data_IF_143248108862
#
_entry.id   IF_143248108862
#
_cell.length_a   1.000
_cell.length_b   1.000
_cell.length_c   1.000
_cell.angle_alpha   90.00
_cell.angle_beta   90.00
_cell.angle_gamma   90.00
#
_symmetry.space_group_name_H-M   'P 1'
#
loop_
_entity.id
_entity.type
_entity.pdbx_description
1 polymer ?
#
# COMPACT_ATOMS: atom_id res chain seq x y z
N UNK A 1 -72.06 -66.69 -58.70
CA UNK A 1 -71.18 -66.30 -58.32
C UNK A 1 -70.10 -67.59 -58.22
N UNK A 2 -69.48 -68.11 -58.96
CA UNK A 2 -69.07 -69.64 -58.62
C UNK A 2 -68.38 -70.17 -57.84
N UNK A 3 -68.18 -71.16 -57.17
CA UNK A 3 -66.86 -71.48 -56.42
C UNK A 3 -65.72 -71.22 -56.65
N UNK A 4 -65.47 -71.30 -58.06
CA UNK A 4 -64.24 -70.96 -58.68
C UNK A 4 -63.78 -69.48 -58.24
N UNK A 5 -64.28 -68.54 -58.46
CA UNK A 5 -64.50 -67.21 -58.12
C UNK A 5 -64.12 -66.52 -56.41
N UNK A 6 -64.75 -67.57 -55.43
CA UNK A 6 -64.51 -67.72 -54.08
C UNK A 6 -63.26 -68.02 -53.91
N UNK A 7 -62.34 -69.29 -54.44
CA UNK A 7 -61.49 -69.94 -54.14
C UNK A 7 -60.10 -69.07 -55.14
N UNK A 8 -60.05 -68.49 -56.24
CA UNK A 8 -59.67 -67.31 -56.31
C UNK A 8 -59.13 -66.35 -55.27
N UNK A 9 -60.07 -65.68 -55.17
CA UNK A 9 -60.08 -64.74 -53.76
C UNK A 9 -59.35 -64.97 -52.52
N UNK A 10 -60.05 -65.97 -52.31
CA UNK A 10 -58.83 -66.94 -50.96
C UNK A 10 -57.34 -67.01 -50.95
N UNK A 11 -56.98 -67.26 -52.56
CA UNK A 11 -55.92 -67.98 -52.67
C UNK A 11 -55.03 -66.64 -52.80
N UNK A 12 -55.70 -65.04 -53.13
CA UNK A 12 -55.25 -64.16 -53.95
C UNK A 12 -54.95 -63.59 -51.95
N UNK A 13 -55.89 -63.50 -51.36
CA UNK A 13 -56.11 -63.31 -49.96
C UNK A 13 -54.96 -63.45 -48.72
N UNK A 14 -54.42 -64.82 -49.36
CA UNK A 14 -53.69 -65.48 -48.79
C UNK A 14 -51.82 -65.57 -48.78
N UNK A 15 -52.12 -64.70 -50.55
CA UNK A 15 -50.54 -64.13 -50.86
C UNK A 15 -50.22 -63.23 -50.27
N UNK A 16 -51.86 -61.90 -50.32
CA UNK A 16 -51.75 -60.94 -49.70
C UNK A 16 -51.19 -61.10 -48.25
N UNK A 17 -51.85 -61.76 -47.44
CA UNK A 17 -51.34 -62.07 -45.99
C UNK A 17 -50.04 -62.44 -45.87
N UNK A 18 -49.53 -63.50 -46.95
CA UNK A 18 -48.05 -63.75 -46.58
C UNK A 18 -47.43 -62.80 -47.12
N UNK A 19 -47.12 -62.00 -47.64
CA UNK A 19 -46.44 -60.63 -48.24
C UNK A 19 -46.49 -59.60 -47.17
N UNK A 20 -47.73 -59.51 -46.34
CA UNK A 20 -47.76 -58.52 -44.90
C UNK A 20 -47.21 -58.99 -43.76
N UNK A 21 -47.16 -60.39 -43.80
CA UNK A 21 -46.24 -61.32 -43.23
C UNK A 21 -44.86 -60.95 -42.73
N UNK A 22 -44.36 -61.16 -43.86
CA UNK A 22 -42.72 -60.58 -44.63
C UNK A 22 -42.52 -59.48 -44.20
N UNK A 23 -43.29 -58.49 -44.97
CA UNK A 23 -43.02 -57.38 -44.94
C UNK A 23 -42.80 -56.93 -43.23
N UNK A 24 -44.14 -57.53 -42.18
CA UNK A 24 -43.99 -57.08 -40.70
C UNK A 24 -42.72 -57.78 -40.38
N UNK A 25 -42.24 -59.16 -41.04
CA UNK A 25 -40.75 -59.36 -40.44
C UNK A 25 -39.84 -58.49 -40.50
N UNK A 26 -39.79 -57.99 -41.75
CA UNK A 26 -38.78 -57.03 -42.05
C UNK A 26 -38.40 -55.68 -41.50
N UNK A 27 -39.88 -55.40 -41.35
CA UNK A 27 -39.97 -53.78 -40.39
C UNK A 27 -39.49 -54.34 -38.68
N UNK A 28 -39.60 -55.55 -38.54
CA UNK A 28 -39.42 -56.15 -36.82
C UNK A 28 -38.03 -56.18 -36.97
N UNK A 29 -37.20 -56.70 -37.79
CA UNK A 29 -35.81 -56.91 -37.79
C UNK A 29 -35.21 -55.26 -38.00
N UNK A 30 -35.81 -54.42 -38.80
CA UNK A 30 -35.05 -53.39 -38.93
C UNK A 30 -35.28 -52.13 -37.76
N UNK A 31 -36.47 -52.07 -37.03
CA UNK A 31 -36.83 -51.72 -35.69
C UNK A 31 -35.69 -52.50 -34.65
N UNK A 32 -35.67 -53.63 -34.83
CA UNK A 32 -34.68 -54.34 -33.94
C UNK A 32 -33.03 -53.70 -34.19
N UNK A 33 -32.49 -53.58 -35.07
CA UNK A 33 -31.21 -52.92 -35.99
C UNK A 33 -31.24 -51.67 -35.66
N UNK A 34 -32.36 -50.54 -35.60
CA UNK A 34 -32.19 -49.44 -35.22
C UNK A 34 -32.41 -49.60 -33.71
N UNK A 35 -32.86 -50.49 -32.70
CA UNK A 35 -32.78 -50.20 -31.41
C UNK A 35 -31.23 -50.53 -30.92
N UNK A 36 -30.33 -51.43 -31.52
CA UNK A 36 -29.36 -52.01 -31.25
C UNK A 36 -28.05 -50.77 -31.64
N UNK A 37 -28.51 -49.74 -32.49
CA UNK A 37 -27.25 -48.33 -33.42
C UNK A 37 -27.84 -47.52 -32.27
N UNK A 38 -29.43 -47.22 -31.40
CA UNK A 38 -29.71 -46.26 -30.67
C UNK A 38 -28.59 -46.58 -29.17
N UNK A 39 -29.08 -48.11 -28.82
CA UNK A 39 -28.19 -48.55 -27.45
C UNK A 39 -26.28 -48.31 -27.60
N UNK A 40 -26.25 -48.63 -28.63
CA UNK A 40 -24.71 -48.45 -29.19
C UNK A 40 -24.44 -47.01 -28.97
N UNK A 41 -25.00 -45.93 -29.73
CA UNK A 41 -24.96 -44.26 -29.30
C UNK A 41 -25.25 -43.89 -28.34
N UNK A 42 -26.44 -44.01 -27.56
CA UNK A 42 -26.18 -44.27 -25.86
C UNK A 42 -25.02 -44.59 -25.30
N UNK A 43 -24.46 -45.34 -25.35
CA UNK A 43 -23.08 -45.95 -24.73
C UNK A 43 -22.18 -44.83 -24.80
N UNK A 44 -21.97 -44.77 -26.19
CA UNK A 44 -20.64 -43.84 -26.61
C UNK A 44 -21.25 -42.52 -26.05
N UNK A 45 -21.82 -41.71 -26.33
CA UNK A 45 -22.44 -40.46 -25.65
C UNK A 45 -22.35 -40.33 -23.88
N UNK A 46 -22.15 -41.63 -23.20
CA UNK A 46 -21.97 -41.85 -22.20
C UNK A 46 -20.68 -41.83 -21.62
N UNK A 47 -19.90 -42.19 -22.68
CA UNK A 47 -18.42 -42.66 -22.51
C UNK A 47 -17.72 -41.40 -23.39
N UNK A 48 -18.33 -40.78 -24.15
CA UNK A 48 -17.75 -39.28 -24.36
C UNK A 48 -18.15 -38.04 -23.08
N UNK A 49 -18.97 -38.16 -22.33
CA UNK A 49 -19.19 -37.28 -21.29
C UNK A 49 -18.36 -37.52 -20.42
N UNK A 50 -18.16 -38.54 -19.85
CA UNK A 50 -16.90 -38.86 -19.14
C UNK A 50 -16.04 -38.38 -19.51
N UNK A 51 -15.47 -39.00 -20.50
CA UNK A 51 -14.12 -37.86 -21.10
C UNK A 51 -14.24 -36.75 -21.48
N UNK A 52 -15.07 -35.63 -21.84
CA UNK A 52 -15.03 -34.48 -21.15
C UNK A 52 -15.40 -34.07 -19.77
N UNK A 53 -15.60 -34.85 -19.17
CA UNK A 53 -15.62 -34.27 -17.69
C UNK A 53 -13.90 -34.39 -16.88
N UNK A 54 -13.72 -35.50 -17.71
CA UNK A 54 -12.04 -36.04 -17.40
C UNK A 54 -11.17 -34.72 -17.92
N UNK A 55 -11.24 -34.75 -18.88
CA UNK A 55 -10.55 -33.56 -19.71
C UNK A 55 -10.53 -32.13 -19.05
N UNK A 56 -11.89 -31.41 -19.01
CA UNK A 56 -12.05 -30.36 -17.85
C UNK A 56 -11.24 -30.53 -16.34
N UNK A 57 -11.33 -31.92 -15.42
CA UNK A 57 -10.37 -32.00 -14.67
C UNK A 57 -9.19 -31.41 -14.53
N UNK A 58 -8.57 -32.19 -15.54
CA UNK A 58 -7.22 -32.34 -16.03
C UNK A 58 -7.05 -30.97 -16.82
N UNK A 59 -8.04 -30.43 -17.38
CA UNK A 59 -6.96 -28.63 -17.91
C UNK A 59 -7.63 -27.48 -16.81
N UNK A 60 -8.53 -28.02 -15.59
CA UNK A 60 -8.46 -27.16 -14.73
C UNK A 60 -7.27 -27.19 -13.87
N UNK A 61 -6.67 -28.18 -13.69
CA UNK A 61 -5.11 -28.51 -12.80
C UNK A 61 -4.34 -28.00 -13.65
N UNK A 62 -3.92 -28.35 -15.16
CA UNK A 62 -3.17 -27.74 -15.92
C UNK A 62 -2.89 -26.19 -15.43
N UNK A 63 -4.19 -25.56 -15.74
CA UNK A 63 -4.09 -23.88 -15.45
C UNK A 63 -3.87 -23.50 -14.37
N UNK A 64 -4.60 -24.45 -13.48
CA UNK A 64 -3.97 -23.80 -11.69
C UNK A 64 -2.01 -24.27 -11.89
N UNK A 65 -1.74 -25.10 -12.67
CA UNK A 65 0.00 -25.14 -12.58
C UNK A 65 0.47 -24.47 -13.32
N UNK A 66 0.10 -24.23 -14.70
CA UNK A 66 0.59 -22.77 -15.52
C UNK A 66 0.39 -21.73 -14.87
N UNK A 67 -0.91 -20.92 -14.36
CA UNK A 67 -1.09 -19.85 -13.29
C UNK A 67 0.09 -19.39 -12.60
N UNK A 68 0.79 -20.85 -12.11
CA UNK A 68 1.98 -20.30 -11.19
C UNK A 68 3.26 -19.48 -11.40
N UNK A 69 3.80 -20.01 -12.91
CA UNK A 69 4.61 -19.66 -14.21
C UNK A 69 4.30 -18.62 -14.67
N UNK A 70 2.90 -18.27 -15.15
CA UNK A 70 2.19 -17.03 -15.75
C UNK A 70 1.92 -15.69 -15.08
N UNK A 71 2.04 -15.34 -13.76
CA UNK A 71 1.49 -14.52 -13.01
C UNK A 71 2.64 -13.53 -12.79
N UNK A 72 2.01 -12.18 -13.10
CA UNK A 72 3.24 -11.31 -13.11
C UNK A 72 3.48 -11.06 -11.50
N UNK A 73 4.99 -10.87 -11.52
CA UNK A 73 5.35 -10.68 -9.73
C UNK A 73 4.57 -9.37 -8.96
N UNK A 74 3.81 -9.56 -7.86
CA UNK A 74 3.60 -8.93 -7.07
C UNK A 74 4.53 -7.78 -6.42
N UNK A 75 4.42 -6.65 -7.00
CA UNK A 75 5.12 -5.43 -6.07
C UNK A 75 4.82 -4.10 -5.66
N UNK A 76 4.80 -3.61 -5.42
CA UNK A 76 4.38 -2.09 -4.88
C UNK A 76 3.51 -1.23 -5.94
N UNK A 77 3.39 -1.55 -7.02
CA UNK A 77 3.29 -0.49 -7.88
C UNK A 77 2.04 -1.40 -8.13
N UNK A 78 1.78 -2.73 -8.28
CA UNK A 78 0.32 -3.65 -8.91
C UNK A 78 0.04 -4.47 -7.57
N UNK A 79 0.22 -4.00 -6.57
CA UNK A 79 -0.11 -4.74 -5.17
C UNK A 79 0.12 -4.18 -3.79
N UNK A 80 -0.71 -4.61 -3.06
CA UNK A 80 -0.66 -4.03 -1.69
C UNK A 80 0.69 -4.91 -1.10
N UNK A 81 1.71 -5.14 -1.63
CA UNK A 81 2.44 -5.86 -1.08
C UNK A 81 4.02 -4.82 -0.92
N UNK A 82 4.11 -4.63 0.66
CA UNK A 82 4.85 -3.46 0.31
C UNK A 82 6.73 -3.76 0.21
N UNK A 83 7.25 -2.51 -0.34
CA UNK A 83 8.16 -2.45 -0.82
C UNK A 83 9.17 -3.49 -0.33
N UNK A 84 9.31 -3.67 0.91
CA UNK A 84 10.20 -4.48 1.76
C UNK A 84 10.25 -5.94 1.89
N UNK A 85 9.16 -6.21 1.39
CA UNK A 85 8.87 -7.34 0.85
C UNK A 85 9.06 -8.07 -0.36
N UNK A 86 9.30 -7.07 -1.47
CA UNK A 86 9.74 -7.38 -2.65
C UNK A 86 10.95 -7.82 -3.34
N UNK A 87 10.94 -9.52 -3.77
CA UNK A 87 11.92 -10.03 -3.72
C UNK A 87 13.30 -9.35 -4.43
N UNK A 88 14.12 -9.31 -4.13
CA UNK A 88 15.79 -8.26 -4.76
C UNK A 88 15.89 -9.51 -5.82
N UNK A 89 15.44 -9.43 -6.78
CA UNK A 89 15.45 -9.62 -8.50
C UNK A 89 17.11 -8.60 -8.31
N UNK A 90 18.16 -9.94 -9.24
CA UNK A 90 19.13 -8.99 -9.28
C UNK A 90 19.51 -8.42 -10.37
N UNK A 91 17.87 -8.78 -10.97
CA UNK A 91 18.04 -7.96 -12.80
C UNK A 91 16.58 -6.44 -12.30
N UNK A 92 17.83 -5.56 -12.78
CA UNK A 92 17.50 -4.38 -12.86
C UNK A 92 16.27 -3.48 -12.12
N UNK A 93 16.50 -2.53 -11.11
CA UNK A 93 15.57 -1.79 -10.24
C UNK A 93 14.80 -1.12 -11.40
N UNK A 94 13.82 -1.94 -11.93
CA UNK A 94 12.67 -1.40 -12.57
C UNK A 94 12.67 0.31 -11.69
N UNK A 95 13.16 1.30 -12.11
CA UNK A 95 12.94 2.44 -11.80
C UNK A 95 11.56 2.63 -11.21
N UNK A 96 10.70 2.57 -10.14
CA UNK A 96 9.50 3.11 -9.82
C UNK A 96 8.39 3.91 -10.91
N UNK A 97 7.65 3.01 -12.02
CA UNK A 97 7.12 3.49 -13.05
C UNK A 97 6.33 4.77 -12.61
N UNK A 98 6.91 6.02 -12.55
CA UNK A 98 6.02 6.58 -12.39
C UNK A 98 4.30 6.54 -12.96
N UNK A 99 3.78 6.86 -12.80
CA UNK A 99 2.22 7.29 -12.99
C UNK A 99 2.39 7.98 -14.17
N UNK A 100 3.30 8.91 -14.10
CA UNK A 100 3.19 10.17 -15.61
C UNK A 100 3.54 9.03 -16.76
N UNK A 101 2.57 9.07 -17.92
CA UNK A 101 2.64 8.78 -19.49
C UNK A 101 3.85 9.52 -19.54
N UNK A 102 4.69 8.71 -20.28
CA UNK A 102 6.20 9.12 -20.91
C UNK A 102 5.84 10.30 -22.05
N UNK A 103 6.24 11.74 -21.54
CA UNK A 103 5.78 12.83 -22.48
C UNK A 103 7.13 12.70 -23.77
N UNK A 104 7.65 12.13 -24.12
CA UNK A 104 8.64 11.62 -25.16
C UNK A 104 9.89 12.87 -24.90
N UNK A 105 9.69 13.71 -24.09
CA UNK A 105 10.32 14.76 -23.68
C UNK A 105 11.79 14.76 -22.86
N UNK A 106 13.15 15.37 -23.30
CA UNK A 106 14.13 15.20 -22.67
C UNK A 106 14.34 15.22 -21.00
N UNK A 107 15.19 14.34 -20.59
CA UNK A 107 14.69 14.63 -19.13
C UNK A 107 15.47 15.61 -18.84
N UNK A 108 15.29 16.45 -17.55
CA UNK A 108 15.60 17.87 -17.75
C UNK A 108 13.87 18.68 -17.40
N UNK A 109 14.77 20.40 -17.20
CA UNK A 109 13.77 21.48 -17.41
C UNK A 109 13.29 21.50 -18.97
N UNK A 110 12.00 21.56 -18.93
CA UNK A 110 11.21 21.91 -20.64
C UNK A 110 11.46 23.62 -20.49
N UNK A 111 11.27 23.83 -22.49
CA UNK A 111 11.33 25.16 -22.55
C UNK A 111 10.07 26.07 -21.29
N UNK A 112 10.38 27.16 -20.76
CA UNK A 112 9.15 27.70 -20.21
C UNK A 112 9.57 27.18 -18.51
N UNK A 113 9.92 25.84 -18.21
CA UNK A 113 10.05 25.80 -17.05
C UNK A 113 10.89 26.75 -15.61
N UNK A 114 10.01 27.15 -15.06
CA UNK A 114 10.58 28.15 -14.05
C UNK A 114 11.92 27.93 -13.26
N UNK A 115 13.27 27.87 -13.26
CA UNK A 115 14.09 27.20 -12.21
C UNK A 115 14.19 27.46 -11.40
N UNK A 116 13.64 26.58 -10.32
CA UNK A 116 13.63 26.85 -8.66
C UNK A 116 15.09 26.08 -8.10
N UNK A 117 16.09 27.88 -8.31
CA UNK A 117 17.00 27.93 -7.58
C UNK A 117 17.35 27.78 -6.20
N UNK A 118 17.90 27.69 -5.80
CA UNK A 118 18.32 28.15 -3.95
C UNK A 118 18.54 29.66 -3.87
N UNK A 119 17.11 29.99 -3.22
CA UNK A 119 17.57 31.49 -3.40
C UNK A 119 18.56 31.78 -2.08
N UNK A 120 19.69 32.80 -2.15
CA UNK A 120 20.33 33.26 -1.55
C UNK A 120 19.86 33.89 -0.37
N UNK A 121 20.28 34.02 0.99
CA UNK A 121 20.27 34.49 2.16
C UNK A 121 20.22 36.15 2.14
N UNK A 122 19.40 36.68 2.29
CA UNK A 122 19.72 38.09 2.73
C UNK A 122 20.44 38.45 3.61
N UNK A 123 20.62 37.45 4.95
CA UNK A 123 21.44 37.84 6.07
C UNK A 123 22.74 36.53 6.15
N UNK A 124 23.64 37.04 5.60
CA UNK A 124 25.11 35.61 5.65
C UNK A 124 25.50 35.58 7.06
N UNK A 125 25.79 35.03 7.31
CA UNK A 125 26.31 34.41 8.42
C UNK A 125 27.75 34.80 8.81
N UNK A 126 28.36 35.24 7.55
CA UNK A 126 29.97 35.52 7.31
C UNK A 126 29.94 36.15 6.01
N UNK A 127 30.47 37.74 5.88
CA UNK A 127 30.89 38.14 4.57
C UNK A 127 31.87 38.19 4.03
N UNK A 128 33.18 37.78 3.19
CA UNK A 128 34.00 38.00 2.67
C UNK A 128 34.20 38.18 1.52
N UNK A 129 35.08 39.92 1.87
CA UNK A 129 35.50 40.49 0.56
C UNK A 129 36.57 39.89 -0.41
N UNK A 130 36.42 39.44 -1.75
CA UNK A 130 37.11 38.98 -2.44
C UNK A 130 37.85 39.33 -3.63
N UNK A 131 39.01 40.22 -3.24
CA UNK A 131 39.83 41.54 -4.05
C UNK A 131 40.76 40.66 -4.22
N UNK A 132 41.58 41.34 -5.81
CA UNK A 132 42.46 40.93 -6.50
C UNK A 132 44.01 41.91 -5.77
N UNK A 133 44.72 41.14 -5.28
CA UNK A 133 46.04 42.18 -4.66
C UNK A 133 46.93 42.49 -5.74
N UNK A 134 46.65 41.73 -7.00
CA UNK A 134 47.71 42.14 -8.12
C UNK A 134 47.22 41.83 -9.35
N UNK A 135 47.99 42.82 -10.27
CA UNK A 135 47.33 42.71 -11.82
C UNK A 135 47.78 41.61 -12.63
N UNK A 136 47.36 40.49 -12.65
CA UNK A 136 47.37 39.73 -13.39
C UNK A 136 48.16 39.90 -14.52
N UNK A 137 48.48 40.74 -15.75
CA UNK A 137 48.77 40.88 -16.73
C UNK A 137 50.50 41.89 -16.49
N UNK A 138 50.26 42.68 -15.38
CA UNK A 138 51.44 43.71 -15.45
C UNK A 138 52.24 43.38 -14.12
N UNK A 139 51.47 42.87 -12.97
CA UNK A 139 51.68 42.27 -11.53
C UNK A 139 52.38 43.51 -11.14
N UNK A 140 51.57 44.59 -11.02
CA UNK A 140 51.48 46.05 -10.45
C UNK A 140 50.58 45.37 -8.97
N UNK A 141 50.83 45.98 -7.93
CA UNK A 141 49.85 46.27 -6.73
C UNK A 141 48.92 46.60 -6.49
N UNK A 142 47.37 46.19 -6.84
CA UNK A 142 46.60 46.83 -6.93
C UNK A 142 45.43 47.33 -5.28
N UNK A 143 46.47 46.97 -4.35
CA UNK A 143 45.71 47.42 -2.41
C UNK A 143 45.39 49.40 -2.82
N UNK A 144 45.63 49.76 -3.49
CA UNK A 144 45.39 51.84 -2.94
C UNK A 144 43.87 51.41 -4.35
N UNK A 145 43.86 50.28 -4.93
CA UNK A 145 42.28 50.66 -6.30
C UNK A 145 41.46 49.82 -5.47
N UNK A 146 40.57 51.21 -5.20
CA UNK A 146 38.65 50.76 -5.04
C UNK A 146 38.34 49.51 -5.90
N UNK A 147 37.86 48.03 -5.12
CA UNK A 147 36.68 47.56 -5.70
C UNK A 147 35.88 48.01 -6.25
N UNK A 148 34.95 47.38 -7.21
CA UNK A 148 33.97 47.49 -7.98
C UNK A 148 33.36 46.17 -7.32
N UNK A 149 32.07 45.99 -7.26
CA UNK A 149 31.14 45.11 -6.64
C UNK A 149 30.58 44.45 -7.73
N UNK A 150 31.32 43.13 -8.71
CA UNK A 150 31.34 42.43 -9.77
C UNK A 150 30.01 41.09 -9.87
N UNK A 151 30.06 40.63 -8.38
CA UNK A 151 28.98 39.54 -7.99
C UNK A 151 28.71 39.36 -6.91
N UNK A 152 27.63 38.58 -6.72
CA UNK A 152 27.86 37.67 -5.11
C UNK A 152 27.26 36.43 -5.14
N UNK A 153 27.94 35.52 -4.65
CA UNK A 153 27.99 34.19 -4.42
C UNK A 153 27.76 33.84 -2.94
N UNK A 154 27.21 32.66 -2.54
CA UNK A 154 27.01 31.97 -1.07
C UNK A 154 27.56 30.76 -1.46
N UNK A 155 28.14 29.96 -0.33
CA UNK A 155 28.75 29.16 0.63
C UNK A 155 27.79 28.54 1.57
N UNK A 156 27.20 27.61 1.50
CA UNK A 156 26.31 26.96 2.92
C UNK A 156 27.42 25.50 2.84
N UNK A 157 27.74 25.97 4.35
CA UNK A 157 28.81 25.10 4.91
C UNK A 157 27.98 24.96 6.74
N UNK A 158 28.28 23.21 7.36
CA UNK A 158 28.13 22.96 8.75
C UNK A 158 29.21 23.65 8.85
N UNK A 159 29.16 24.28 10.40
CA UNK A 159 30.06 24.19 10.97
C UNK A 159 30.13 23.49 12.12
N UNK A 160 31.60 23.06 12.59
CA UNK A 160 32.19 21.91 13.16
C UNK A 160 31.33 21.61 14.44
N UNK A 161 30.98 20.15 13.63
CA UNK A 161 30.15 19.24 15.03
C UNK A 161 30.67 19.07 16.57
N UNK A 162 31.03 19.76 17.19
CA UNK A 162 32.26 20.08 18.78
C UNK A 162 30.73 19.96 19.63
N UNK A 163 31.32 18.86 20.98
CA UNK A 163 30.03 18.77 22.28
C UNK A 163 30.41 19.66 22.88
N UNK A 164 29.63 20.53 23.84
CA UNK A 164 29.88 21.47 24.70
C UNK A 164 29.68 20.60 25.96
N UNK A 165 31.05 20.59 26.77
CA UNK A 165 30.82 20.12 28.06
C UNK A 165 30.74 20.95 29.24
N UNK A 166 29.80 20.87 29.72
CA UNK A 166 29.34 21.53 31.22
C UNK A 166 29.93 20.59 32.39
N UNK A 167 30.81 21.28 33.22
CA UNK A 167 31.17 21.25 34.47
C UNK A 167 30.44 21.98 35.52
N UNK A 168 29.63 20.81 36.50
CA UNK A 168 29.20 21.41 37.38
C UNK A 168 29.80 21.36 38.81
N UNK A 169 30.37 22.36 39.65
CA UNK A 169 31.03 21.75 40.66
C UNK A 169 30.08 22.02 42.04
N UNK A 170 30.09 21.46 42.82
CA UNK A 170 28.77 21.29 43.92
C UNK A 170 29.37 21.39 45.15
N UNK A 171 28.68 22.67 45.87
CA UNK A 171 29.44 22.50 47.40
C UNK A 171 28.61 22.87 48.47
N UNK A 172 28.96 22.32 48.93
CA UNK A 172 28.22 22.20 50.84
C UNK A 172 28.60 23.74 51.57
N UNK A 173 27.84 24.12 52.52
CA UNK A 173 28.55 25.27 53.09
C UNK A 173 27.40 24.61 54.26
N UNK A 174 28.15 24.71 55.77
CA UNK A 174 27.63 24.49 56.95
C UNK A 174 27.31 26.15 57.73
N UNK A 175 26.53 26.01 57.88
CA UNK A 175 25.82 27.38 58.47
C UNK A 175 25.86 27.64 60.06
N UNK A 176 26.03 28.59 61.24
CA UNK A 176 26.36 28.46 62.15
C UNK A 176 25.36 27.93 63.39
N UNK A 177 24.37 27.70 62.15
CA UNK A 177 22.90 26.71 63.47
C UNK A 177 23.76 25.18 63.14
N UNK A 178 24.71 25.16 62.64
CA UNK A 178 24.86 23.32 62.42
C UNK A 178 24.57 22.88 60.76
N UNK A 179 23.21 23.51 60.02
CA UNK A 179 22.63 23.30 58.89
C UNK A 179 23.16 23.00 58.19
N UNK A 180 23.33 21.95 57.26
CA UNK A 180 24.29 21.89 56.18
C UNK A 180 23.72 21.85 54.85
N UNK A 181 23.97 22.99 54.23
CA UNK A 181 23.38 23.77 53.10
C UNK A 181 23.68 22.96 51.54
N UNK A 182 23.51 22.89 50.43
CA UNK A 182 24.09 22.31 49.42
C UNK A 182 23.45 23.26 48.19
N UNK A 183 24.41 23.40 47.44
CA UNK A 183 24.14 23.96 46.28
C UNK A 183 23.23 23.64 45.17
N UNK A 184 22.36 23.61 44.21
CA UNK A 184 21.35 23.62 43.50
C UNK A 184 22.13 22.27 42.96
N UNK A 185 21.22 21.50 43.26
CA UNK A 185 21.97 19.68 41.85
C UNK A 185 20.95 19.68 40.87
N UNK A 186 21.18 20.35 39.51
CA UNK A 186 20.62 19.94 38.26
C UNK A 186 20.01 18.27 38.16
N UNK A 187 20.61 17.40 38.81
CA UNK A 187 20.49 16.32 38.49
C UNK A 187 20.94 15.07 39.70
N UNK A 188 20.03 13.94 40.12
CA UNK A 188 20.44 12.71 40.83
C UNK A 188 21.93 12.82 41.04
N UNK A 189 22.61 12.45 42.41
CA UNK A 189 23.56 12.09 42.55
C UNK A 189 23.51 10.65 41.60
N UNK A 190 24.45 10.00 40.97
CA UNK A 190 25.02 8.71 40.51
C UNK A 190 25.84 8.72 39.24
N UNK A 191 25.73 9.52 38.19
CA UNK A 191 26.91 9.41 37.10
C UNK A 191 27.11 11.16 36.81
N UNK A 192 28.95 10.48 36.97
CA UNK A 192 29.76 11.79 36.74
C UNK A 192 29.59 12.41 35.46
N UNK A 193 29.05 11.55 34.37
CA UNK A 193 28.71 12.54 33.08
C UNK A 193 27.82 11.69 32.72
N UNK A 194 26.85 12.69 32.57
CA UNK A 194 25.66 12.34 31.75
C UNK A 194 25.30 13.39 30.28
N UNK A 195 24.32 12.41 29.64
CA UNK A 195 24.23 12.81 28.50
C UNK A 195 22.95 14.25 28.10
N UNK A 196 23.38 15.47 28.03
CA UNK A 196 22.20 16.30 28.24
C UNK A 196 21.03 16.60 26.91
N UNK A 197 19.89 17.42 27.08
CA UNK A 197 18.58 17.59 26.30
C UNK A 197 19.37 17.17 24.83
N UNK A 198 20.23 18.14 24.41
CA UNK A 198 19.99 17.94 22.58
C UNK A 198 20.92 16.59 22.33
N UNK A 199 21.54 15.92 23.01
CA UNK A 199 22.31 14.77 22.86
C UNK A 199 21.20 13.53 23.10
N UNK A 200 20.68 13.65 23.77
CA UNK A 200 19.15 12.62 23.84
C UNK A 200 18.25 13.11 22.69
N UNK A 201 17.72 13.83 22.41
CA UNK A 201 17.09 14.65 21.49
C UNK A 201 17.25 13.98 20.08
N UNK A 202 18.47 14.42 19.62
CA UNK A 202 18.94 13.52 18.37
C UNK A 202 19.84 12.19 18.13
N UNK A 203 20.30 11.40 19.54
CA UNK A 203 19.92 9.80 19.44
C UNK A 203 18.47 9.39 19.22
N UNK A 204 17.29 9.99 19.92
CA UNK A 204 16.09 9.62 19.91
C UNK A 204 15.43 9.47 18.41
N UNK A 205 16.09 10.71 17.80
CA UNK A 205 15.53 11.48 16.22
C UNK A 205 15.90 10.30 15.18
N UNK A 206 17.50 9.94 15.61
CA UNK A 206 17.98 9.38 14.22
C UNK A 206 18.23 8.24 15.03
N UNK A 207 17.42 7.37 15.99
CA UNK A 207 17.18 5.67 16.11
C UNK A 207 15.32 5.92 15.52
N UNK A 208 14.78 6.92 16.09
CA UNK A 208 13.19 6.11 16.44
C UNK A 208 12.47 6.75 14.69
N UNK A 209 13.23 8.03 13.99
CA UNK A 209 12.35 8.40 12.83
C UNK A 209 13.16 8.24 11.52
N UNK A 210 15.31 8.41 11.73
CA UNK A 210 15.81 7.95 11.00
C UNK A 210 16.30 6.31 10.52
N UNK A 211 15.52 5.39 11.71
CA UNK A 211 15.74 4.43 12.00
C UNK A 211 17.00 3.36 11.85
N UNK A 212 17.97 3.84 12.65
CA UNK A 212 19.03 3.84 13.11
C UNK A 212 19.66 3.25 13.89
N UNK A 213 20.07 1.94 13.40
CA UNK A 213 20.47 0.71 14.81
C UNK A 213 21.48 1.38 15.82
N UNK A 214 21.07 0.58 16.65
CA UNK A 214 21.86 1.40 18.34
C UNK A 214 23.68 1.20 17.59
N UNK A 215 23.96 0.28 17.67
CA UNK A 215 25.86 0.06 16.67
C UNK A 215 25.97 1.35 16.10
N UNK A 216 25.40 1.32 14.85
CA UNK A 216 25.42 2.60 13.30
C UNK A 216 25.33 3.60 14.15
N UNK A 217 24.59 3.95 15.35
CA UNK A 217 24.32 4.93 15.85
C UNK A 217 25.04 5.35 16.97
N UNK A 218 26.00 4.63 17.67
CA UNK A 218 27.53 4.85 18.32
C UNK A 218 28.47 5.13 17.78
N UNK A 219 28.56 4.53 16.84
CA UNK A 219 29.71 5.03 15.78
C UNK A 219 29.18 6.32 14.83
N UNK A 220 28.35 6.71 14.76
CA UNK A 220 27.66 7.94 14.38
C UNK A 220 27.43 9.43 15.17
N UNK A 221 27.52 8.95 16.32
CA UNK A 221 27.43 9.80 17.68
C UNK A 221 28.69 10.38 18.46
N UNK A 222 29.99 9.38 17.60
CA UNK A 222 31.08 9.36 17.96
C UNK A 222 32.05 10.23 16.68
N UNK A 223 32.00 9.23 15.87
CA UNK A 223 32.58 10.11 14.52
C UNK A 223 31.99 11.40 13.98
N UNK A 224 30.87 11.57 13.45
CA UNK A 224 30.04 12.86 13.60
C UNK A 224 30.36 13.79 15.00
N UNK A 225 29.95 13.50 16.01
CA UNK A 225 29.59 14.43 17.17
C UNK A 225 30.60 14.55 18.17
N UNK A 226 32.04 13.47 18.37
CA UNK A 226 32.27 13.45 18.96
C UNK A 226 32.16 12.81 20.26
N UNK A 227 30.92 12.26 20.69
CA UNK A 227 30.35 11.81 21.63
C UNK A 227 30.13 10.45 21.91
N UNK A 228 31.48 9.82 22.43
CA UNK A 228 31.59 8.56 23.04
C UNK A 228 30.43 7.78 23.68
N UNK A 229 29.68 6.84 23.04
CA UNK A 229 28.55 6.00 23.69
C UNK A 229 28.12 4.82 23.74
N UNK A 230 27.45 4.15 24.87
CA UNK A 230 27.60 2.51 24.53
C UNK A 230 25.98 2.43 23.94
N UNK A 231 25.98 1.28 23.28
CA UNK A 231 24.45 1.18 22.47
C UNK A 231 23.30 0.81 24.13
N UNK A 232 24.08 0.22 25.47
CA UNK A 232 23.21 0.33 26.12
C UNK A 232 22.43 1.68 27.03
N UNK A 233 23.22 2.82 26.75
CA UNK A 233 23.16 4.47 26.68
C UNK A 233 21.98 4.71 25.87
N UNK A 234 22.24 4.43 24.58
CA UNK A 234 21.39 4.58 23.63
C UNK A 234 20.10 4.34 23.32
N UNK A 235 19.72 2.99 24.37
CA UNK A 235 18.44 2.00 24.24
C UNK A 235 18.31 2.93 25.93
N UNK A 236 18.69 3.09 26.59
CA UNK A 236 18.07 3.53 27.56
C UNK A 236 17.77 5.62 27.44
N UNK A 237 17.76 5.98 26.82
CA UNK A 237 17.84 7.37 25.93
C UNK A 237 16.30 7.02 25.55
N UNK A 238 16.53 5.95 24.51
CA UNK A 238 14.85 6.19 23.78
C UNK A 238 14.15 5.48 24.05
N UNK A 239 14.06 4.49 25.45
CA UNK A 239 13.33 4.19 26.38
C UNK A 239 12.81 5.36 26.98
N UNK A 240 13.79 5.91 28.17
CA UNK A 240 12.49 7.22 28.52
C UNK A 240 12.50 8.16 27.54
N UNK A 241 12.99 8.51 26.42
CA UNK A 241 11.57 9.20 25.61
C UNK A 241 10.33 8.75 25.14
N UNK A 242 10.32 7.53 25.21
CA UNK A 242 8.96 6.73 24.83
C UNK A 242 8.37 6.96 25.96
N UNK A 243 8.96 6.88 27.66
CA UNK A 243 7.89 6.52 28.34
C UNK A 243 7.41 8.13 29.08
N UNK A 244 8.08 9.29 28.32
CA UNK A 244 8.01 10.44 28.39
C UNK A 244 6.99 11.02 27.36
N UNK A 245 6.39 10.17 25.95
CA UNK A 245 5.80 10.48 25.33
C UNK A 245 4.26 10.32 25.45
N UNK A 246 4.23 8.77 26.69
CA UNK A 246 2.99 8.27 26.46
C UNK A 246 1.65 9.68 26.96
N UNK A 247 1.65 10.93 27.44
CA UNK A 247 0.80 12.01 27.64
C UNK A 247 0.33 12.24 26.00
N UNK A 248 1.86 12.47 25.58
CA UNK A 248 1.34 13.41 24.05
C UNK A 248 0.66 11.70 23.31
N UNK A 249 1.01 11.00 23.23
CA UNK A 249 0.61 9.77 22.16
C UNK A 249 -1.21 9.81 23.27
N UNK A 250 -1.39 9.80 24.13
CA UNK A 250 -2.60 10.24 24.60
C UNK A 250 -3.41 11.38 23.93
N UNK A 251 -3.08 12.25 24.20
CA UNK A 251 -3.71 13.41 23.41
C UNK A 251 -3.53 13.06 22.16
N UNK A 252 -3.01 12.79 21.29
CA UNK A 252 -2.98 12.08 20.02
C UNK A 252 -4.19 11.41 19.36
N UNK A 253 -4.51 10.35 20.46
CA UNK A 253 -4.87 9.25 20.27
C UNK A 253 -6.32 10.01 20.90
N UNK A 254 -6.83 10.78 21.51
CA UNK A 254 -8.39 11.46 22.19
C UNK A 254 -8.91 12.39 20.94
N UNK A 255 -7.37 13.09 20.37
CA UNK A 255 -7.70 14.36 19.05
C UNK A 255 -8.17 13.24 17.71
N UNK A 256 -7.72 12.40 17.44
CA UNK A 256 -8.21 11.49 16.77
C UNK A 256 -9.31 10.46 16.88
N UNK A 257 -10.07 10.21 17.97
CA UNK A 257 -11.50 9.95 17.93
C UNK A 257 -11.92 11.65 17.93
N UNK A 258 -12.01 12.22 18.43
CA UNK A 258 -12.84 13.55 17.89
C UNK A 258 -12.66 13.90 16.40
N UNK A 259 -11.88 13.33 15.80
CA UNK A 259 -11.62 13.81 14.10
C UNK A 259 -12.96 13.22 13.22
N UNK A 260 -13.01 13.91 12.16
CA UNK A 260 -14.69 13.37 11.54
C UNK A 260 -14.25 12.17 10.53
N UNK A 261 -12.77 12.06 10.33
CA UNK A 261 -12.30 11.59 8.61
C UNK A 261 -11.26 11.25 9.50
N UNK A 262 -11.20 9.94 9.13
CA UNK A 262 -9.81 8.89 10.41
C UNK A 262 -9.48 8.10 8.97
N UNK A 263 -8.09 8.21 8.21
CA UNK A 263 -7.51 7.20 7.69
C UNK A 263 -6.85 5.85 8.29
N UNK A 264 -7.15 4.58 7.90
CA UNK A 264 -6.88 3.52 8.81
C UNK A 264 -6.09 2.63 7.44
N UNK A 265 -4.83 2.05 8.16
CA UNK A 265 -4.14 0.84 7.08
C UNK A 265 -3.57 0.42 7.86
N UNK A 266 -3.24 -0.89 8.06
CA UNK A 266 -2.18 -1.93 8.65
C UNK A 266 -1.01 -2.98 7.65
N UNK A 267 0.09 -2.98 8.90
CA UNK A 267 1.13 -3.46 7.67
C UNK A 267 2.06 -4.73 8.94
N UNK A 268 2.28 -6.25 8.20
CA UNK A 268 2.45 -6.95 9.19
C UNK A 268 4.21 -6.68 9.04
N UNK A 269 4.57 -6.83 10.50
CA UNK A 269 5.53 -6.70 10.64
C UNK A 269 5.95 -7.86 12.08
N UNK A 270 7.55 -8.43 11.95
CA UNK A 270 8.05 -9.47 12.93
C UNK A 270 8.61 -9.40 13.92
N UNK A 271 8.14 -9.35 15.14
CA UNK A 271 8.68 -9.38 15.86
C UNK A 271 9.29 -10.58 16.86
N UNK A 272 10.32 -10.87 16.97
CA UNK A 272 10.81 -12.34 17.95
C UNK A 272 10.09 -13.50 16.88
N UNK A 273 10.29 -13.50 15.77
CA UNK A 273 9.62 -14.74 14.97
C UNK A 273 8.20 -14.82 14.13
N UNK A 274 7.63 -13.70 15.82
CA UNK A 274 6.09 -13.60 15.36
C UNK A 274 6.00 -12.91 14.74
N UNK A 275 4.41 -13.05 13.97
CA UNK A 275 3.71 -11.67 13.03
C UNK A 275 3.26 -10.89 14.33
N UNK A 276 3.31 -10.04 14.12
CA UNK A 276 2.63 -8.46 14.79
C UNK A 276 1.66 -7.37 13.29
N UNK A 277 1.44 -6.91 14.15
CA UNK A 277 0.92 -5.89 12.95
C UNK A 277 1.30 -4.52 13.43
N UNK A 278 1.43 -3.71 12.41
CA UNK A 278 2.04 -1.81 12.71
C UNK A 278 0.74 -1.46 12.12
N UNK A 279 0.03 -0.79 12.31
CA UNK A 279 -1.34 0.09 12.54
C UNK A 279 -1.26 1.43 12.63
N UNK A 280 -1.90 2.29 11.97
CA UNK A 280 -1.42 3.59 11.41
C UNK A 280 -3.43 4.07 11.42
N UNK A 281 -3.15 4.83 12.09
CA UNK A 281 -4.66 6.05 12.29
C UNK A 281 -3.99 7.31 11.89
N UNK A 282 -4.62 7.79 11.06
CA UNK A 282 -4.33 9.25 10.63
C UNK A 282 -5.20 10.29 9.99
N UNK A 283 -5.10 11.67 10.04
CA UNK A 283 -5.62 12.74 9.71
C UNK A 283 -4.78 13.59 8.27
N UNK A 284 -5.13 14.31 7.88
CA UNK A 284 -4.61 15.37 7.20
C UNK A 284 -3.18 16.15 7.88
N UNK A 285 -3.24 15.71 9.73
CA UNK A 285 -2.34 16.79 10.27
C UNK A 285 -2.04 15.79 10.97
N UNK A 286 -2.34 14.60 11.55
CA UNK A 286 -2.27 14.10 12.83
C UNK A 286 -2.02 12.30 12.47
N UNK A 287 -1.24 11.72 13.24
CA UNK A 287 -0.55 10.23 12.56
C UNK A 287 -0.28 9.63 13.93
N UNK A 288 -0.91 8.45 14.23
CA UNK A 288 -0.66 7.48 15.30
C UNK A 288 -0.30 6.54 14.92
N UNK A 289 0.45 5.81 14.88
CA UNK A 289 1.55 4.30 14.93
C UNK A 289 1.01 3.81 15.89
N UNK A 290 0.45 2.76 15.77
CA UNK A 290 0.82 1.62 17.34
C UNK A 290 0.71 0.21 16.76
N UNK A 291 1.32 -0.84 17.89
CA UNK A 291 1.00 -2.33 17.66
C UNK A 291 -0.07 -2.72 17.92
N UNK A 292 -0.49 -4.09 17.27
CA UNK A 292 -1.18 -5.31 17.89
C UNK A 292 -0.76 -6.22 17.31
N UNK A 293 -2.02 -7.19 18.02
CA UNK A 293 -1.06 -8.70 18.22
C UNK A 293 -1.85 -9.40 16.66
N UNK A 294 -2.91 -8.72 16.27
CA UNK A 294 -3.59 -9.13 15.28
C UNK A 294 -4.46 -8.34 14.14
N UNK A 295 -5.02 -8.69 13.30
CA UNK A 295 -5.81 -8.12 12.25
C UNK A 295 -7.06 -8.14 12.05
N UNK A 296 -7.69 -7.83 13.08
CA UNK A 296 -9.59 -8.07 13.49
C UNK A 296 -9.69 -6.71 13.60
N UNK A 297 -11.28 -6.85 13.57
CA UNK A 297 -11.98 -5.52 14.13
C UNK A 297 -11.86 -5.03 15.24
N UNK A 298 -11.68 -5.70 16.14
CA UNK A 298 -11.32 -5.49 17.49
C UNK A 298 -10.48 -4.65 17.98
N UNK A 299 -9.20 -4.68 16.93
CA UNK A 299 -8.08 -3.69 17.35
C UNK A 299 -8.61 -2.10 17.34
N UNK A 300 -9.41 -1.81 16.58
CA UNK A 300 -10.08 -0.51 16.27
C UNK A 300 -11.23 -0.28 17.06
N UNK A 301 -11.76 -1.41 17.66
CA UNK A 301 -12.70 -1.50 18.58
C UNK A 301 -12.51 -1.22 20.09
N UNK A 302 -11.55 -1.52 20.52
CA UNK A 302 -10.89 -2.08 21.43
C UNK A 302 -10.04 -0.27 21.64
N UNK A 303 -9.67 0.00 20.63
CA UNK A 303 -9.25 1.54 20.79
C UNK A 303 -9.49 3.04 20.77
N UNK A 304 -10.79 2.41 19.70
CA UNK A 304 -11.21 3.54 19.59
C UNK A 304 -12.79 3.84 19.63
N UNK A 305 -13.44 2.81 20.25
CA UNK A 305 -14.61 2.18 21.17
C UNK A 305 -15.87 3.00 20.06
N UNK A 306 -16.65 3.65 20.62
CA UNK A 306 -17.85 4.94 20.43
C UNK A 306 -17.53 5.70 19.34
N UNK A 307 -15.98 6.36 19.69
CA UNK A 307 -16.04 7.47 18.63
C UNK A 307 -16.35 6.73 16.96
N UNK A 308 -15.74 5.32 16.49
CA UNK A 308 -15.97 4.92 15.61
C UNK A 308 -17.16 5.36 14.61
N UNK A 309 -18.50 5.74 15.50
CA UNK A 309 -19.64 5.58 14.93
C UNK A 309 -19.92 7.30 13.98
N UNK A 310 -18.73 7.51 15.00
CA UNK A 310 -19.16 9.70 14.26
C UNK A 310 -18.14 9.77 13.38
N UNK A 311 -17.41 9.12 12.88
CA UNK A 311 -15.77 9.60 12.19
C UNK A 311 -16.23 8.47 10.48
N UNK A 312 -15.57 9.36 9.42
CA UNK A 312 -15.93 8.28 8.08
C UNK A 312 -14.42 7.99 7.69
N UNK A 313 -14.65 6.53 7.78
CA UNK A 313 -13.15 6.01 7.76
C UNK A 313 -12.67 5.89 6.25
N UNK A 314 -11.35 6.11 6.37
CA UNK A 314 -10.92 5.76 4.64
C UNK A 314 -9.53 4.72 4.88
N UNK A 315 -10.23 3.47 3.82
CA UNK A 315 -9.20 1.98 4.60
C UNK A 315 -8.93 1.38 3.11
N UNK A 316 -8.29 0.11 3.05
CA UNK A 316 -8.05 -0.51 2.17
C UNK A 316 -10.09 -1.48 2.33
N UNK A 317 -9.62 -2.21 1.22
CA UNK A 317 -11.15 -3.09 1.30
C UNK A 317 -10.66 -4.79 2.15
N UNK A 318 -10.07 -4.36 3.31
CA UNK A 318 -9.81 -5.51 4.45
C UNK A 318 -11.34 -5.84 4.57
N UNK A 319 -11.63 -6.95 4.75
CA UNK A 319 -12.70 -7.61 5.95
C UNK A 319 -13.23 -7.12 7.29
N UNK A 320 -12.07 -6.71 7.56
CA UNK A 320 -12.09 -6.28 9.27
C UNK A 320 -12.79 -4.82 9.30
N UNK A 321 -12.29 -3.68 8.51
CA UNK A 321 -13.14 -2.66 8.46
C UNK A 321 -14.45 -2.87 8.10
N UNK A 322 -15.30 -3.47 7.43
CA UNK A 322 -16.52 -3.88 7.13
C UNK A 322 -17.44 -4.00 7.95
N UNK A 323 -16.72 -4.71 9.33
CA UNK A 323 -17.16 -5.14 10.34
C UNK A 323 -17.60 -4.40 11.29
N UNK A 324 -16.96 -2.95 11.78
CA UNK A 324 -16.61 -1.96 12.12
C UNK A 324 -18.25 -0.95 11.92
N UNK A 325 -18.95 -0.31 12.96
CA UNK A 325 -19.85 0.82 12.91
C UNK A 325 -19.35 2.06 12.73
N UNK A 326 -19.15 2.54 11.39
CA UNK A 326 -18.71 3.70 11.09
C UNK A 326 -19.11 4.71 10.67
N UNK A 327 -19.68 5.97 10.99
CA UNK A 327 -20.63 6.63 10.78
C UNK A 327 -20.84 6.71 8.32
N UNK A 328 -19.79 6.37 8.07
CA UNK A 328 -19.54 6.30 6.49
C UNK A 328 -18.01 5.97 6.46
N UNK A 329 -17.68 4.87 5.21
CA UNK A 329 -17.27 4.80 4.88
C UNK A 329 -16.45 4.85 3.22
N UNK A 330 -15.03 5.47 3.25
CA UNK A 330 -14.31 5.32 1.85
C UNK A 330 -13.32 4.24 1.47
N UNK A 331 -13.60 3.45 0.35
CA UNK A 331 -12.84 2.47 -0.08
C UNK A 331 -11.48 3.11 -0.68
N UNK A 332 -10.14 3.10 -0.24
CA UNK A 332 -8.84 3.80 -0.92
C UNK A 332 -9.06 3.48 -1.89
N UNK A 333 -9.16 4.04 -3.37
CA UNK A 333 -8.92 3.86 -4.74
C UNK A 333 -7.33 3.97 -5.22
N UNK A 334 -6.58 4.00 -3.97
CA UNK A 334 -4.75 3.38 -4.35
C UNK A 334 -4.49 1.97 -4.71
N UNK A 335 -5.42 1.56 -3.77
CA UNK A 335 -5.62 0.44 -3.49
C UNK A 335 -6.67 -0.53 -4.87
N UNK A 336 -7.37 0.29 -4.64
CA UNK A 336 -7.93 -0.59 -6.06
C UNK A 336 -7.23 -0.39 -7.58
N UNK A 337 -7.05 0.35 -7.83
CA UNK A 337 -6.34 0.79 -9.19
C UNK A 337 -4.94 0.20 -9.17
N UNK A 338 -4.19 -0.13 -7.76
CA UNK A 338 -3.27 -1.10 -8.15
C UNK A 338 -3.26 -2.98 -8.64
N UNK A 339 -4.62 -2.98 -7.92
CA UNK A 339 -5.73 -4.50 -7.95
C UNK A 339 -5.60 -4.24 -9.62
N UNK A 340 -6.58 -3.58 -9.97
CA UNK A 340 -6.31 -3.51 -11.70
C UNK A 340 -5.31 -3.22 -12.65
N UNK A 341 -4.51 -2.55 -12.02
CA UNK A 341 -2.83 -2.54 -12.89
C UNK A 341 -2.03 -3.85 -12.91
N UNK A 342 -2.35 -4.71 -11.81
CA UNK A 342 -1.96 -6.20 -11.65
C UNK A 342 -2.71 -6.83 -12.61
N UNK A 343 -4.52 -6.89 -12.73
CA UNK A 343 -5.04 -7.82 -13.72
C UNK A 343 -4.88 -7.21 -15.20
N UNK A 344 -4.42 -5.82 -15.50
CA UNK A 344 -3.82 -5.40 -16.64
C UNK A 344 -2.75 -5.94 -16.99
N UNK A 345 -1.71 -5.97 -15.94
CA UNK A 345 -0.27 -6.95 -16.37
C UNK A 345 -0.70 -8.17 -16.81
N UNK A 346 -1.66 -9.11 -15.89
CA UNK A 346 -2.21 -10.48 -15.88
C UNK A 346 -2.77 -10.70 -16.99
N UNK A 347 -3.43 -10.29 -17.75
CA UNK A 347 -4.16 -10.36 -19.30
C UNK A 347 -4.29 -8.82 -20.15
N UNK A 348 -3.06 -8.82 -21.05
CA UNK A 348 -3.25 -7.28 -21.15
C UNK A 348 -4.35 -7.12 -22.45
N UNK A 349 -4.85 -8.33 -22.94
CA UNK A 349 -5.79 -7.74 -23.80
C UNK A 349 -6.91 -7.70 -23.85
N UNK A 350 -7.83 -7.80 -22.13
CA UNK A 350 -8.69 -7.64 -21.48
C UNK A 350 -9.01 -6.32 -21.67
N UNK A 351 -9.98 -5.85 -21.66
CA UNK A 351 -10.58 -4.06 -21.50
C UNK A 351 -10.92 -4.07 -20.28
N UNK A 352 -11.68 -4.64 -19.59
CA UNK A 352 -12.26 -4.51 -18.58
C UNK A 352 -11.68 -4.09 -17.00
N UNK A 353 -10.26 -4.35 -16.73
CA UNK A 353 -9.72 -4.01 -15.71
C UNK A 353 -9.00 -2.32 -16.28
N UNK A 354 -9.06 -2.04 -17.28
CA UNK A 354 -8.59 -1.06 -17.56
C UNK A 354 -9.64 0.17 -17.97
N UNK A 355 -10.94 -0.34 -18.33
CA UNK A 355 -12.38 0.42 -18.49
C UNK A 355 -12.54 0.82 -16.68
N UNK A 356 -12.24 0.03 -16.10
CA UNK A 356 -13.05 0.55 -14.21
C UNK A 356 -11.48 1.20 -13.93
N UNK A 357 -10.34 0.99 -13.76
CA UNK A 357 -9.17 1.90 -13.80
C UNK A 357 -9.76 3.45 -14.05
N UNK A 358 -9.89 3.67 -15.50
CA UNK A 358 -10.27 4.65 -16.29
C UNK A 358 -11.32 5.61 -15.79
N UNK A 359 -12.46 4.68 -15.10
CA UNK A 359 -13.74 5.34 -14.41
C UNK A 359 -13.11 6.24 -13.04
N UNK A 360 -12.16 4.76 -12.28
CA UNK A 360 -11.90 5.89 -11.00
C UNK A 360 -10.80 7.13 -11.33
N UNK A 361 -9.93 6.84 -12.19
CA UNK A 361 -9.54 7.97 -12.83
C UNK A 361 -9.51 9.26 -13.21
N UNK A 362 -10.78 8.93 -13.68
CA UNK A 362 -12.10 10.11 -14.06
C UNK A 362 -12.91 10.87 -13.02
N UNK A 363 -13.05 9.91 -11.73
CA UNK A 363 -13.82 10.10 -10.84
C UNK A 363 -12.93 11.49 -9.46
N UNK A 364 -11.61 10.67 -9.66
CA UNK A 364 -10.95 11.46 -9.22
C UNK A 364 -10.40 13.16 -9.70
N UNK A 365 -10.18 12.66 -10.96
CA UNK A 365 -9.77 14.08 -11.95
C UNK A 365 -10.97 14.99 -11.50
N UNK A 366 -12.18 14.66 -11.94
CA UNK A 366 -13.26 15.48 -11.61
C UNK A 366 -13.36 16.28 -10.29
N UNK A 367 -13.20 15.41 -9.30
CA UNK A 367 -13.10 16.08 -8.00
C UNK A 367 -11.77 16.95 -7.84
N UNK A 368 -10.78 17.10 -8.70
CA UNK A 368 -9.37 17.75 -8.90
C UNK A 368 -10.00 19.04 -9.28
N UNK A 369 -10.51 18.75 -10.42
CA UNK A 369 -11.32 20.18 -10.99
C UNK A 369 -12.19 20.79 -10.08
N UNK A 370 -12.88 20.25 -9.89
CA UNK A 370 -14.20 20.46 -8.52
C UNK A 370 -13.92 20.36 -7.25
N UNK A 371 -12.99 21.11 -6.80
CA UNK A 371 -12.27 20.31 -5.10
C UNK A 371 -12.91 20.78 -4.20
N UNK A 372 -14.12 22.12 -4.23
CA UNK A 372 -14.76 22.54 -2.97
C UNK A 372 -16.27 22.06 -3.58
N UNK A 373 -16.82 21.39 -5.27
CA UNK A 373 -18.03 21.63 -5.10
C UNK A 373 -18.63 20.36 -4.75
N UNK A 374 -20.14 20.03 -4.36
CA UNK A 374 -20.88 18.80 -4.13
C UNK A 374 -20.64 18.19 -5.92
N UNK A 375 -20.24 17.16 -5.35
CA UNK A 375 -20.78 16.34 -7.05
C UNK A 375 -21.05 14.81 -6.75
N UNK A 376 -22.74 14.95 -7.28
CA UNK A 376 -23.65 13.39 -7.06
C UNK A 376 -22.70 12.70 -7.42
N UNK A 377 -22.73 11.12 -6.72
CA UNK A 377 -22.16 10.36 -6.90
C UNK A 377 -22.71 8.88 -7.91
N UNK A 378 -24.32 9.27 -8.02
CA UNK A 378 -25.38 8.51 -8.58
C UNK A 378 -24.98 8.31 -10.44
N UNK A 379 -24.47 8.77 -11.03
CA UNK A 379 -23.68 8.96 -12.57
C UNK A 379 -22.70 8.35 -12.56
N UNK A 380 -21.64 7.96 -11.48
CA UNK A 380 -20.64 7.62 -11.28
C UNK A 380 -21.26 6.02 -10.44
N UNK A 381 -21.91 5.59 -9.99
CA UNK A 381 -21.98 4.34 -9.22
C UNK A 381 -22.90 3.85 -10.36
N UNK A 382 -23.69 3.97 -11.53
CA UNK A 382 -24.25 3.65 -12.57
C UNK A 382 -23.14 3.25 -13.35
N UNK A 383 -22.43 4.20 -14.15
CA UNK A 383 -21.20 3.74 -14.55
C UNK A 383 -20.21 2.42 -14.30
N UNK A 384 -20.01 2.74 -13.01
CA UNK A 384 -19.62 1.33 -12.05
C UNK A 384 -20.46 0.00 -12.40
N UNK A 385 -21.63 0.24 -11.98
CA UNK A 385 -22.22 -0.75 -12.04
C UNK A 385 -22.94 -1.64 -13.76
N UNK A 386 -22.83 -1.46 -14.49
CA UNK A 386 -22.33 -1.29 -15.84
C UNK A 386 -21.87 -2.23 -16.25
N UNK A 387 -20.32 -1.81 -15.95
CA UNK A 387 -18.67 -2.77 -15.83
C UNK A 387 -19.16 -3.59 -15.17
N UNK A 388 -19.58 -3.83 -13.71
CA UNK A 388 -20.05 -5.08 -12.80
C UNK A 388 -21.10 -5.98 -13.18
N UNK A 389 -21.88 -5.41 -14.25
CA UNK A 389 -22.57 -6.14 -14.92
C UNK A 389 -21.88 -7.53 -16.26
N UNK A 390 -20.35 -7.02 -16.41
CA UNK A 390 -19.54 -7.93 -17.03
C UNK A 390 -19.69 -9.41 -17.35
N UNK A 391 -19.44 -10.57 -17.87
CA UNK A 391 -19.10 -11.61 -17.88
C UNK A 391 -17.53 -11.55 -17.97
N UNK A 392 -17.23 -12.39 -16.82
CA UNK A 392 -15.87 -12.65 -16.57
C UNK A 392 -15.44 -14.11 -16.30
N UNK A 393 -16.16 -14.76 -16.79
CA UNK A 393 -16.18 -16.57 -16.40
C UNK A 393 -15.38 -16.54 -17.45
N UNK A 394 -14.75 -16.43 -18.65
CA UNK A 394 -14.27 -16.79 -19.43
C UNK A 394 -12.27 -15.86 -19.30
N UNK A 395 -12.90 -15.00 -18.52
CA UNK A 395 -10.67 -15.18 -17.55
C UNK A 395 -10.78 -15.47 -16.57
N UNK A 396 -9.34 -15.37 -16.04
CA UNK A 396 -8.70 -16.09 -14.81
C UNK A 396 -9.53 -15.68 -13.42
N UNK A 397 -9.90 -16.58 -12.98
CA UNK A 397 -10.21 -16.65 -11.28
C UNK A 397 -10.17 -14.95 -10.88
N UNK A 398 -9.15 -14.48 -10.36
CA UNK A 398 -8.73 -12.99 -10.25
C UNK A 398 -9.68 -12.09 -10.65
N UNK A 399 -10.26 -11.93 -11.67
CA UNK A 399 -10.72 -10.97 -12.30
C UNK A 399 -12.61 -10.98 -11.66
N UNK A 400 -13.13 -12.03 -11.56
CA UNK A 400 -14.25 -12.13 -11.09
C UNK A 400 -13.89 -12.10 -9.24
N UNK A 401 -12.69 -12.28 -8.59
CA UNK A 401 -12.82 -11.92 -7.31
C UNK A 401 -12.75 -10.83 -7.27
N UNK A 402 -12.00 -9.89 -8.01
CA UNK A 402 -12.00 -7.95 -8.00
C UNK A 402 -13.40 -7.61 -8.28
N UNK A 403 -14.12 -8.01 -9.28
CA UNK A 403 -15.55 -7.86 -9.16
C UNK A 403 -16.74 -7.92 -8.16
N UNK A 404 -16.57 -9.33 -7.95
CA UNK A 404 -17.16 -9.65 -6.48
C UNK A 404 -16.97 -8.52 -5.24
N UNK A 405 -15.71 -8.65 -5.21
CA UNK A 405 -14.94 -7.44 -4.14
C UNK A 405 -15.48 -6.22 -4.44
N UNK A 406 -15.51 -5.52 -5.53
CA UNK A 406 -16.20 -3.87 -5.78
C UNK A 406 -17.77 -4.13 -5.28
N UNK A 407 -18.37 -5.13 -5.74
CA UNK A 407 -19.78 -5.45 -5.77
C UNK A 407 -20.06 -5.29 -4.63
N UNK A 408 -19.39 -5.92 -3.35
CA UNK A 408 -19.48 -5.22 -2.10
C UNK A 408 -19.35 -4.30 -1.24
N UNK A 409 -18.47 -3.56 -2.22
CA UNK A 409 -18.12 -2.42 -1.64
C UNK A 409 -18.34 -0.85 -2.13
N UNK A 410 -19.43 -1.00 -3.51
CA UNK A 410 -20.00 -0.58 -4.40
C UNK A 410 -20.10 0.76 -3.76
N UNK A 411 -20.90 1.21 -2.52
CA UNK A 411 -21.72 2.64 -1.91
C UNK A 411 -20.57 2.67 -1.53
N UNK A 412 -19.68 2.20 -1.13
CA UNK A 412 -18.25 3.23 -0.57
C UNK A 412 -16.95 3.50 -1.23
N UNK A 413 -17.36 3.50 -2.78
CA UNK A 413 -16.25 4.13 -3.42
C UNK A 413 -15.95 5.25 -3.95
N UNK A 414 -17.34 6.15 -4.42
CA UNK A 414 -17.39 7.25 -4.45
C UNK A 414 -17.76 8.50 -3.75
N UNK A 415 -17.85 7.97 -2.29
CA UNK A 415 -18.06 9.75 -1.27
C UNK A 415 -17.64 10.67 -1.07
N UNK A 416 -16.03 10.57 -1.81
CA UNK A 416 -14.97 11.51 -1.47
C UNK A 416 -15.91 12.87 -2.51
N UNK A 417 -17.15 11.99 -3.58
CA UNK A 417 -17.30 13.00 -4.33
C UNK A 417 -18.81 13.62 -3.50
N UNK A 418 -19.10 13.02 -3.51
CA UNK A 418 -19.80 13.96 -2.24
C UNK A 418 -19.85 15.19 -1.14
N UNK A 419 -18.46 14.45 -0.48
CA UNK A 419 -17.61 15.19 0.60
C UNK A 419 -16.65 15.59 0.14
N UNK A 420 -15.81 16.86 -0.49
CA UNK A 420 -14.79 17.41 -0.42
C UNK A 420 -13.94 17.01 0.53
N UNK A 421 -14.24 16.64 1.59
CA UNK A 421 -13.22 16.87 2.83
C UNK A 421 -12.75 15.12 2.94
N UNK A 422 -13.29 14.20 2.51
CA UNK A 422 -12.89 13.06 2.10
C UNK A 422 -12.04 12.71 1.18
N UNK A 423 -10.60 12.08 1.16
CA UNK A 423 -9.63 11.91 0.39
C UNK A 423 -10.18 10.49 -0.70
N UNK A 424 -10.00 10.29 -1.56
CA UNK A 424 -10.58 9.47 -2.68
C UNK A 424 -9.14 8.11 -2.55
N UNK A 425 -8.23 8.76 -1.45
CA UNK A 425 -7.22 7.56 -1.12
C UNK A 425 -6.58 7.49 0.29
N UNK A 426 -5.39 6.31 0.55
CA UNK A 426 -5.28 6.47 1.97
C UNK A 426 -2.96 6.69 1.90
N UNK A 427 -2.78 7.59 0.48
CA UNK A 427 -1.67 7.63 0.14
C UNK A 427 -0.72 8.35 1.48
N UNK A 428 -1.72 8.84 2.40
CA UNK A 428 -0.57 9.51 3.19
C UNK A 428 -0.29 9.06 4.64
N UNK A 429 -0.97 7.42 4.20
CA UNK A 429 -0.16 6.24 5.06
C UNK A 429 1.18 5.83 4.45
N UNK A 430 1.79 5.84 3.46
CA UNK A 430 2.35 4.91 2.90
C UNK A 430 3.83 5.98 3.20
N UNK A 431 4.29 7.16 3.28
CA UNK A 431 5.37 7.59 4.17
C UNK A 431 5.49 7.34 5.38
N UNK A 432 4.43 6.72 5.97
CA UNK A 432 4.51 6.08 7.47
C UNK A 432 4.76 5.19 7.68
N UNK A 433 4.32 4.13 6.95
CA UNK A 433 4.97 3.14 7.02
C UNK A 433 6.32 2.75 6.28
N UNK A 434 7.08 3.45 5.46
CA UNK A 434 7.96 3.58 5.02
C UNK A 434 9.35 4.06 6.34
N UNK A 435 8.95 4.35 7.42
CA UNK A 435 9.67 4.84 8.88
C UNK A 435 9.64 3.41 9.69
N UNK A 436 8.61 2.74 9.67
CA UNK A 436 8.55 1.30 9.79
C UNK A 436 9.33 0.40 9.77
N UNK A 437 10.54 0.18 10.26
CA UNK A 437 11.64 -0.54 9.43
C UNK A 437 11.09 -2.26 9.02
N UNK A 438 11.30 -2.39 8.45
CA UNK A 438 11.38 -3.83 8.39
C UNK A 438 12.53 -4.52 8.92
N UNK A 439 13.24 -4.04 10.12
CA UNK A 439 13.31 -5.18 10.97
C UNK A 439 13.31 -6.43 11.08
N UNK A 440 13.78 -7.39 11.23
CA UNK A 440 13.75 -8.37 11.58
C UNK A 440 14.14 -7.64 13.35
N UNK A 441 13.06 -7.28 14.51
CA UNK A 441 12.94 -6.81 15.40
C UNK A 441 13.51 -7.26 16.42
N UNK A 442 14.96 -8.24 16.53
CA UNK A 442 15.39 -8.63 17.19
C UNK A 442 15.41 -7.57 18.84
N UNK A 443 14.96 -6.32 18.75
CA UNK A 443 14.91 -5.38 19.49
C UNK A 443 14.09 -4.29 19.90
N UNK A 444 12.56 -4.97 19.27
CA UNK A 444 11.85 -3.65 19.21
C UNK A 444 10.88 -4.31 20.51
N UNK A 445 11.26 -4.62 21.58
CA UNK A 445 10.56 -3.92 22.66
C UNK A 445 10.47 -2.45 23.15
N UNK A 446 10.87 -1.61 22.28
CA UNK A 446 11.36 0.07 22.03
C UNK A 446 10.50 0.66 21.82
N UNK A 447 10.05 -0.09 20.60
CA UNK A 447 9.34 1.36 19.85
C UNK A 447 7.38 1.50 19.68
N UNK A 448 7.24 0.02 20.06
CA UNK A 448 5.63 0.32 20.56
C UNK A 448 5.36 0.56 21.61
N UNK A 449 4.51 1.49 22.09
CA UNK A 449 3.40 1.17 23.31
C UNK A 449 2.20 1.11 23.08
#
# INVERSE_FOLDING_TARGET
MGISDIFCTFVSMNEQVTDISQALKRLTSEMQSMHEAIDALHTENANLRRNVERLRKENRSLRKRLEKYEKPDKNSNNSSTPPSKEKMKAEVIQRTKSLRKKSGLKPGGQPGHEAHNRNMTEKPNVVEDCMSGYCRECGRDLSDIAGELDYVSQVVDLPTLAPVVREYRHYKKTCTCGCCNRGYEPRKRGNQVTFGKNVRAVVTYLNVVQCTPYERLASLMEEVFSVHMSQGTIKNIVQEAMRKSKPAIKLLEDMLRKSPIVGFDESGCYNNKKLDWAWIAQTTYLTLCFRAAGRSSKVLEERFGDALKNMVAVTDRHSAYFALDFLNHQVCLAHLLRELEYLTELDPKQQWSKEVASLFRQAIHERNTRPNEFIDKRTWLDKLDDLLKANLLHLRSNFERLRKGLTKCRDYIFNFLENPAIPPDNNASYPNFSFIPTFSIKNANSLVA
#
